data_IF_673534434547
#
_entry.id   IF_673534434547
#
_cell.length_a   1.000
_cell.length_b   1.000
_cell.length_c   1.000
_cell.angle_alpha   90.00
_cell.angle_beta   90.00
_cell.angle_gamma   90.00
#
_symmetry.space_group_name_H-M   'P 1'
#
loop_
_entity.id
_entity.type
_entity.pdbx_description
1 polymer ?
#
# COMPACT_ATOMS: atom_id res chain seq x y z
N UNK A 1 5.73 -1.20 5.27
CA UNK A 1 6.96 -2.19 6.23
C UNK A 1 7.97 -2.66 5.75
N UNK A 2 9.12 -3.79 6.71
CA UNK A 2 9.72 -4.19 5.67
C UNK A 2 9.81 -5.53 4.22
N UNK A 3 8.38 -6.44 4.85
CA UNK A 3 7.85 -6.99 3.95
C UNK A 3 7.42 -6.37 2.85
N UNK A 4 6.48 -5.64 2.88
CA UNK A 4 5.66 -5.14 1.79
C UNK A 4 6.75 -4.32 1.09
N UNK A 5 7.84 -3.68 1.51
CA UNK A 5 8.80 -3.10 0.64
C UNK A 5 9.32 -3.95 -0.50
N UNK A 6 9.62 -5.07 -0.34
CA UNK A 6 10.22 -6.06 -0.61
C UNK A 6 9.06 -6.63 -1.86
N UNK A 7 7.63 -7.21 -1.87
CA UNK A 7 6.56 -7.13 -2.05
C UNK A 7 6.42 -6.33 -2.93
N UNK A 8 6.28 -5.26 -3.15
CA UNK A 8 6.18 -3.84 -4.05
C UNK A 8 7.22 -3.89 -4.96
N UNK A 9 8.73 -4.16 -4.60
CA UNK A 9 9.75 -3.96 -5.12
C UNK A 9 9.79 -5.32 -6.47
N UNK A 10 9.47 -6.68 -5.85
CA UNK A 10 9.44 -7.64 -6.79
C UNK A 10 8.25 -7.44 -7.39
N UNK A 11 7.49 -7.00 -6.98
CA UNK A 11 5.80 -6.66 -8.70
C UNK A 11 6.57 -6.02 -9.40
N UNK A 12 6.43 -4.59 -9.06
CA UNK A 12 7.67 -3.58 -9.70
C UNK A 12 8.25 -4.68 -10.92
N UNK A 13 9.22 -5.06 -10.41
CA UNK A 13 10.55 -5.48 -11.27
C UNK A 13 10.09 -6.99 -12.12
N UNK A 14 9.32 -7.85 -11.71
CA UNK A 14 8.58 -9.04 -12.32
C UNK A 14 7.91 -9.01 -12.56
N UNK A 15 6.01 -8.43 -12.53
CA UNK A 15 5.18 -8.78 -13.06
C UNK A 15 4.36 -7.18 -13.72
N UNK A 16 4.96 -7.16 -15.03
CA UNK A 16 4.73 -6.02 -15.97
C UNK A 16 3.16 -5.63 -16.46
N UNK A 17 2.61 -6.54 -16.24
CA UNK A 17 0.90 -7.02 -16.44
C UNK A 17 0.49 -6.16 -15.70
N UNK A 18 1.02 -6.26 -14.49
CA UNK A 18 0.14 -5.13 -13.29
C UNK A 18 0.33 -3.52 -14.03
N UNK A 19 -0.89 -3.56 -14.16
CA UNK A 19 -1.25 -1.66 -14.16
C UNK A 19 -1.09 -0.72 -13.57
N UNK A 20 -1.34 -1.01 -11.93
CA UNK A 20 -0.87 0.35 -11.14
C UNK A 20 -0.94 -0.71 -9.93
N UNK A 21 -0.02 -0.24 -8.68
CA UNK A 21 -0.10 -0.62 -7.33
C UNK A 21 -0.58 0.54 -6.89
N UNK A 22 -1.59 0.36 -6.14
CA UNK A 22 -1.49 1.44 -4.60
C UNK A 22 -1.14 1.49 -3.51
N UNK A 23 -0.52 1.97 -3.04
CA UNK A 23 0.25 1.92 -1.72
C UNK A 23 -0.39 2.73 -0.63
N UNK A 24 -0.98 2.32 0.39
CA UNK A 24 -1.64 3.02 1.65
C UNK A 24 -0.65 3.14 2.18
N UNK A 25 -0.10 4.62 2.54
CA UNK A 25 0.77 4.90 3.33
C UNK A 25 0.14 6.01 4.31
N UNK A 26 0.11 6.01 5.61
CA UNK A 26 -0.01 6.52 6.84
C UNK A 26 0.49 8.12 6.46
N UNK A 27 -0.15 9.11 6.58
CA UNK A 27 0.53 10.78 6.30
C UNK A 27 -0.58 11.43 6.41
N UNK A 28 -0.57 12.94 6.82
CA UNK A 28 -1.80 13.72 7.24
C UNK A 28 -1.83 14.21 6.07
N UNK A 29 -1.26 14.33 4.88
CA UNK A 29 -2.01 14.57 3.38
C UNK A 29 -0.84 14.18 2.64
N UNK A 30 -0.95 14.38 0.65
CA UNK A 30 -0.22 13.91 -0.28
C UNK A 30 1.09 14.30 -0.03
N UNK A 31 1.00 15.29 0.07
CA UNK A 31 2.67 16.18 0.18
C UNK A 31 3.29 15.10 1.07
N UNK A 32 3.04 14.32 2.25
CA UNK A 32 3.61 13.99 3.18
C UNK A 32 3.65 12.25 2.83
N UNK A 33 2.65 11.84 2.22
CA UNK A 33 2.81 10.36 1.53
C UNK A 33 3.66 10.12 0.37
N UNK A 34 3.82 11.36 -0.22
CA UNK A 34 5.01 11.48 -1.33
C UNK A 34 6.15 11.39 -0.95
N UNK A 35 6.52 12.44 0.25
CA UNK A 35 7.45 12.28 0.83
C UNK A 35 8.05 10.73 1.30
N UNK A 36 7.34 10.38 1.90
CA UNK A 36 7.39 9.24 2.23
C UNK A 36 7.52 7.97 1.36
N UNK A 37 7.16 7.89 0.83
CA UNK A 37 6.99 6.83 -0.67
C UNK A 37 8.45 7.31 -0.89
N UNK A 38 9.14 8.35 -0.87
CA UNK A 38 10.65 8.59 -1.74
C UNK A 38 11.44 8.13 -0.95
N UNK A 39 11.49 8.91 0.59
CA UNK A 39 12.91 8.03 1.36
C UNK A 39 12.24 7.21 2.09
N UNK A 40 10.96 6.67 2.44
CA UNK A 40 11.12 5.39 3.35
C UNK A 40 11.02 4.03 2.49
N UNK A 41 10.48 3.85 1.14
CA UNK A 41 10.14 3.27 -0.16
C UNK A 41 10.84 2.95 -1.15
N UNK A 42 11.14 4.27 -2.25
CA UNK A 42 11.67 3.62 -3.53
C UNK A 42 13.21 4.32 -3.16
N UNK A 43 13.25 4.92 -2.69
CA UNK A 43 15.26 5.55 -1.92
C UNK A 43 15.64 4.42 -1.41
N UNK A 44 15.33 3.61 -1.05
CA UNK A 44 15.76 2.50 -0.19
C UNK A 44 16.89 1.99 -1.25
N UNK A 45 17.88 1.02 -0.82
CA UNK A 45 18.83 0.33 -1.34
C UNK A 45 17.97 -1.28 -2.23
N UNK A 46 16.82 -1.09 -1.44
CA UNK A 46 16.68 -2.59 -1.90
C UNK A 46 15.55 -2.10 -3.63
N UNK A 47 15.35 -1.32 -4.04
CA UNK A 47 15.21 -0.26 -5.13
C UNK A 47 16.32 -0.11 -6.38
N UNK A 48 17.49 -0.67 -5.80
CA UNK A 48 18.65 -0.36 -6.46
C UNK A 48 18.81 -0.86 -7.88
N UNK A 49 18.42 -2.55 -8.01
CA UNK A 49 17.88 -3.25 -9.03
C UNK A 49 17.12 -3.20 -10.21
N UNK A 50 16.21 -2.30 -9.72
CA UNK A 50 14.82 -1.90 -10.72
C UNK A 50 15.46 -0.61 -11.17
N UNK A 51 16.05 0.46 -10.03
CA UNK A 51 16.78 1.32 -10.63
C UNK A 51 17.76 1.56 -11.82
N UNK A 52 18.68 0.37 -11.53
CA UNK A 52 19.23 -0.30 -13.14
C UNK A 52 18.86 -0.59 -14.05
N UNK A 53 17.85 -1.41 -13.51
CA UNK A 53 17.33 -1.93 -14.86
C UNK A 53 16.34 -0.87 -16.11
N UNK A 54 16.05 -0.08 -15.37
CA UNK A 54 15.30 1.36 -16.06
C UNK A 54 15.91 2.05 -15.75
N UNK A 55 17.01 2.81 -15.70
CA UNK A 55 17.89 3.76 -16.36
C UNK A 55 17.20 5.24 -15.92
N UNK A 56 17.07 5.79 -16.69
CA UNK A 56 16.62 7.47 -16.70
C UNK A 56 15.16 6.88 -16.85
N UNK A 57 14.77 6.05 -17.01
CA UNK A 57 13.14 5.97 -17.39
C UNK A 57 12.66 5.78 -15.75
N UNK A 58 13.29 5.34 -14.63
CA UNK A 58 12.54 4.80 -13.18
C UNK A 58 11.66 5.94 -12.87
N UNK A 59 11.93 7.40 -12.58
CA UNK A 59 11.07 7.68 -12.44
C UNK A 59 9.18 8.07 -12.98
N UNK A 60 9.79 8.17 -14.79
CA UNK A 60 8.40 7.93 -14.94
C UNK A 60 7.58 6.30 -14.95
N UNK A 61 8.73 5.28 -14.78
CA UNK A 61 7.50 4.49 -14.63
C UNK A 61 7.78 4.29 -13.09
N UNK A 62 8.35 4.59 -12.19
CA UNK A 62 7.33 5.11 -11.15
C UNK A 62 6.06 5.29 -10.88
N UNK A 63 6.25 6.79 -11.24
CA UNK A 63 4.62 7.55 -11.24
C UNK A 63 3.76 6.59 -12.41
N UNK A 64 4.60 6.20 -13.47
CA UNK A 64 3.17 5.57 -14.02
C UNK A 64 2.58 4.32 -13.20
N UNK A 65 3.67 3.45 -12.49
CA UNK A 65 3.25 2.35 -11.98
C UNK A 65 2.77 2.38 -10.19
N UNK A 66 3.12 3.24 -9.52
CA UNK A 66 2.60 3.40 -8.33
C UNK A 66 1.93 4.65 -7.90
N UNK A 67 0.98 4.65 -7.06
CA UNK A 67 -0.06 6.29 -6.79
C UNK A 67 -0.07 5.42 -5.20
N UNK A 68 0.46 6.51 -4.80
CA UNK A 68 0.35 6.47 -3.08
C UNK A 68 -1.04 7.21 -2.89
N UNK A 69 -1.90 6.54 -2.06
CA UNK A 69 -2.75 6.73 -1.02
C UNK A 69 -2.19 7.10 0.27
N UNK A 70 -2.85 8.42 0.74
CA UNK A 70 -2.51 8.78 2.00
C UNK A 70 -3.68 7.68 2.84
N UNK A 71 -3.64 7.27 4.14
CA UNK A 71 -4.45 6.45 5.01
C UNK A 71 -3.98 5.81 5.82
N UNK A 72 -5.06 5.14 6.91
CA UNK A 72 -4.69 4.23 7.83
C UNK A 72 -5.33 3.45 7.81
N UNK A 73 -5.19 2.16 7.78
CA UNK A 73 -6.06 0.79 8.18
C UNK A 73 -6.62 0.92 9.70
N UNK A 74 -6.49 1.81 10.47
CA UNK A 74 -7.18 1.65 11.71
C UNK A 74 -8.72 2.42 11.37
N UNK A 75 -8.74 3.27 10.56
CA UNK A 75 -10.17 4.14 10.03
C UNK A 75 -11.06 3.19 9.36
N UNK A 76 -12.52 3.65 9.18
CA UNK A 76 -13.10 3.15 8.47
C UNK A 76 -13.19 3.59 7.26
N UNK A 77 -13.39 3.27 5.96
CA UNK A 77 -12.72 3.09 4.48
C UNK A 77 -11.52 3.41 4.35
N UNK A 78 -10.21 2.94 4.88
CA UNK A 78 -8.86 3.42 5.18
C UNK A 78 -8.37 4.48 5.53
N UNK A 79 -9.05 5.28 6.02
CA UNK A 79 -8.98 6.95 5.87
C UNK A 79 -8.82 7.66 4.70
N UNK A 80 -9.29 7.07 3.79
CA UNK A 80 -9.03 8.01 2.82
C UNK A 80 -10.13 8.78 2.44
N UNK A 81 -9.79 10.01 2.58
CA UNK A 81 -10.66 11.16 2.62
C UNK A 81 -10.83 11.94 1.22
N UNK A 82 -10.17 11.87 0.44
CA UNK A 82 -10.51 12.41 -1.23
C UNK A 82 -11.65 10.93 -1.77
N UNK A 83 -12.33 11.71 -2.18
CA UNK A 83 -13.55 10.81 -2.48
C UNK A 83 -13.33 10.16 -4.31
N UNK A 84 -12.67 10.90 -4.93
CA UNK A 84 -12.52 10.83 -5.91
C UNK A 84 -11.33 9.76 -6.13
N UNK A 85 -10.21 9.70 -5.47
CA UNK A 85 -9.30 8.22 -5.16
C UNK A 85 -9.97 7.13 -4.38
N UNK A 86 -10.97 7.19 -3.88
CA UNK A 86 -11.76 6.49 -3.16
C UNK A 86 -12.67 5.51 -4.10
N UNK A 87 -13.05 6.48 -5.11
CA UNK A 87 -13.96 5.91 -5.99
C UNK A 87 -13.16 4.88 -7.34
N UNK A 88 -11.93 5.64 -7.39
CA UNK A 88 -10.94 5.14 -8.45
C UNK A 88 -10.40 3.89 -7.87
N UNK A 89 -10.33 3.70 -6.59
CA UNK A 89 -9.71 2.42 -5.91
C UNK A 89 -10.62 1.27 -5.86
N UNK A 90 -12.10 1.54 -5.46
CA UNK A 90 -13.78 1.09 -5.43
C UNK A 90 -13.43 0.35 -7.17
N UNK A 91 -13.23 0.84 -7.93
CA UNK A 91 -13.29 0.46 -9.39
C UNK A 91 -11.62 -0.33 -9.66
N UNK A 92 -10.75 0.26 -9.45
CA UNK A 92 -10.20 -0.42 -10.23
C UNK A 92 -8.75 -1.36 -9.95
N UNK A 93 -9.49 -2.03 -8.30
CA UNK A 93 -8.73 -2.69 -7.39
C UNK A 93 -9.28 -3.96 -8.22
N UNK A 94 -8.13 -4.81 -8.53
CA UNK A 94 -8.11 -6.22 -8.35
C UNK A 94 -7.85 -7.33 -7.18
N UNK A 95 -6.94 -6.64 -6.67
CA UNK A 95 -6.12 -7.67 -5.47
C UNK A 95 -5.92 -6.84 -4.33
N UNK A 96 -6.32 -7.19 -3.40
CA UNK A 96 -5.74 -6.52 -2.10
C UNK A 96 -4.37 -7.66 -1.52
N UNK A 97 -3.73 -6.66 -1.32
CA UNK A 97 -2.56 -7.35 0.49
C UNK A 97 -2.25 -6.58 1.40
N UNK A 98 -3.24 -7.22 2.41
CA UNK A 98 -2.64 -6.71 3.68
C UNK A 98 -1.52 -7.38 4.25
N UNK A 99 -0.46 -6.40 4.11
CA UNK A 99 0.80 -6.63 5.21
C UNK A 99 0.71 -5.66 5.81
N UNK A 100 -0.18 -4.99 6.36
CA UNK A 100 -0.03 -3.70 7.69
C UNK A 100 -0.48 -4.30 9.10
N UNK A 101 0.47 -4.56 9.85
CA UNK A 101 0.06 -4.78 11.08
C UNK A 101 1.10 -4.25 11.88
N UNK A 102 1.26 -4.09 13.76
CA UNK A 102 2.21 -3.55 14.42
C UNK A 102 2.80 -5.14 14.99
N UNK A 103 3.76 -5.69 14.55
CA UNK A 103 4.56 -6.74 14.89
C UNK A 103 5.66 -6.44 16.20
N UNK A 104 5.00 -5.38 17.09
CA UNK A 104 5.78 -5.19 18.17
C UNK A 104 5.01 -6.09 19.63
N UNK A 105 5.85 -7.22 20.23
CA UNK A 105 5.21 -7.98 21.39
C UNK A 105 4.90 -7.48 22.29
N UNK A 106 5.57 -6.38 22.79
CA UNK A 106 5.24 -5.58 23.71
C UNK A 106 4.33 -3.63 23.80
N UNK A 107 3.38 -3.79 22.25
CA UNK A 107 2.60 -3.06 22.04
C UNK A 107 1.36 -3.13 23.01
N UNK A 108 0.92 -1.87 23.41
CA UNK A 108 -0.39 -1.43 24.09
C UNK A 108 -1.55 -2.10 23.32
N UNK A 109 -2.10 -2.87 24.44
CA UNK A 109 -3.41 -3.68 23.65
C UNK A 109 -4.35 -3.10 23.06
N UNK A 110 -4.78 -1.97 23.34
CA UNK A 110 -5.59 -0.97 22.48
C UNK A 110 -5.17 -0.54 21.18
N UNK A 111 -3.45 -0.23 20.98
CA UNK A 111 -3.43 0.01 19.84
C UNK A 111 -3.02 -1.39 18.84
N UNK A 112 -2.13 -2.42 19.15
CA UNK A 112 -2.63 -3.40 18.76
C UNK A 112 -3.93 -4.39 18.12
N UNK A 113 -5.08 -4.43 19.25
CA UNK A 113 -6.09 -4.62 18.96
C UNK A 113 -6.88 -3.71 17.47
N UNK A 114 -6.62 -2.29 17.66
CA UNK A 114 -7.33 -1.33 16.78
C UNK A 114 -6.44 -1.83 15.33
N UNK A 115 -5.05 -1.73 15.18
CA UNK A 115 -4.11 -2.16 13.77
C UNK A 115 -4.33 -3.43 13.55
N UNK A 116 -4.25 -4.72 14.45
CA UNK A 116 -4.07 -5.81 13.66
C UNK A 116 -5.42 -6.48 13.87
N UNK A 117 -6.50 -5.96 14.56
CA UNK A 117 -7.89 -6.93 14.83
C UNK A 117 -8.89 -5.93 13.67
N UNK A 118 -9.40 -5.15 14.12
CA UNK A 118 -10.13 -3.96 13.40
C UNK A 118 -9.14 -3.10 12.02
N UNK A 119 -8.03 -3.11 11.91
CA UNK A 119 -7.62 -2.91 10.77
C UNK A 119 -8.06 -3.82 9.32
N UNK A 120 -7.62 -5.29 10.17
CA UNK A 120 -8.14 -6.27 9.13
C UNK A 120 -9.55 -6.65 8.92
N UNK A 121 -9.96 -5.69 9.58
CA UNK A 121 -11.92 -5.97 9.52
C UNK A 121 -12.46 -4.68 8.51
N UNK A 122 -11.36 -3.28 8.74
CA UNK A 122 -11.42 -2.47 7.87
C UNK A 122 -11.12 -2.42 6.22
N UNK A 123 -10.34 -3.24 6.40
CA UNK A 123 -9.78 -3.79 5.01
C UNK A 123 -10.47 -4.83 4.21
N UNK A 124 -11.53 -5.56 5.23
CA UNK A 124 -12.09 -6.64 4.30
C UNK A 124 -13.47 -5.88 3.96
N UNK A 125 -14.38 -4.71 4.86
CA UNK A 125 -14.94 -3.98 4.49
C UNK A 125 -15.13 -2.98 3.63
N UNK A 126 -13.95 -2.72 2.92
CA UNK A 126 -13.48 -1.60 1.94
C UNK A 126 -13.35 -3.17 0.82
N UNK A 127 -12.71 -4.22 1.19
CA UNK A 127 -13.04 -5.24 0.03
C UNK A 127 -14.23 -5.71 -0.18
N UNK A 128 -15.08 -5.78 -0.05
CA UNK A 128 -16.39 -6.03 -0.14
C UNK A 128 -17.10 -4.97 -0.84
N UNK A 129 -16.73 -3.91 -1.01
CA UNK A 129 -17.13 -2.70 -1.85
C UNK A 129 -16.18 -2.96 -3.45
N UNK A 130 -15.55 -3.73 -3.36
CA UNK A 130 -15.14 -3.30 -4.47
C UNK A 130 -15.47 -4.34 -5.40
N UNK A 131 -15.87 -4.25 -6.88
CA UNK A 131 -16.40 -5.01 -7.75
C UNK A 131 -16.19 -5.98 -8.61
N UNK A 132 -14.92 -5.57 -8.48
CA UNK A 132 -13.73 -6.45 -9.49
C UNK A 132 -12.93 -7.21 -8.53
N UNK A 133 -12.77 -7.13 -7.47
CA UNK A 133 -12.18 -7.58 -6.73
C UNK A 133 -11.90 -9.43 -7.15
N UNK A 134 -10.85 -9.96 -7.15
CA UNK A 134 -10.62 -11.13 -7.16
C UNK A 134 -9.83 -12.15 -6.12
N UNK A 135 -9.34 -11.57 -5.20
CA UNK A 135 -8.33 -11.28 -4.20
C UNK A 135 -8.52 -10.71 -3.06
N UNK A 136 -8.29 -11.26 -1.74
CA UNK A 136 -7.62 -10.24 -0.43
C UNK A 136 -6.85 -11.47 -0.02
N UNK A 137 -5.34 -11.13 -0.28
CA UNK A 137 -5.14 -11.45 0.79
C UNK A 137 -4.16 -10.73 2.01
N UNK A 138 -4.56 -11.94 3.06
CA UNK A 138 -4.18 -11.42 4.68
C UNK A 138 -3.35 -12.41 4.65
N UNK A 139 -2.05 -10.76 5.12
CA UNK A 139 -0.44 -11.75 5.95
C UNK A 139 -1.10 -12.06 7.57
N UNK A 140 -0.85 -12.72 8.25
CA UNK A 140 -1.08 -13.59 9.52
C UNK A 140 0.49 -14.33 10.05
N UNK A 141 0.56 -14.28 11.43
CA UNK A 141 1.41 -14.48 12.08
C UNK A 141 1.27 -15.76 12.96
#
# INVERSE_FOLDING_TARGET
>A
GFLAKIFAEKVLRTQPNVKKLYLLLRAADNKSASVRLQNEVIGKDLFRVLKQKMGENFESFISEKITVVPGDITFKDLGINDPNLKEELLRDVDVIVNLAATTNFDERYDVSLYLNTFGARHILDFAKKCPNLKVLLQVST
#
